data_IF_865972866205
#
_entry.id   IF_865972866205
#
_cell.length_a   1.000
_cell.length_b   1.000
_cell.length_c   1.000
_cell.angle_alpha   90.00
_cell.angle_beta   90.00
_cell.angle_gamma   90.00
#
_symmetry.space_group_name_H-M   'P 1'
#
loop_
_entity.id
_entity.type
_entity.pdbx_description
1 polymer ?
#
# COMPACT_ATOMS: atom_id res chain seq x y z
N UNK A 1 -2.18 0.54 -50.52
CA UNK A 1 -1.97 0.73 -48.87
C UNK A 1 -2.44 -0.71 -48.62
N UNK A 2 -1.12 -0.60 -47.90
CA UNK A 2 -0.94 -1.77 -47.13
C UNK A 2 -0.69 -1.84 -45.73
N UNK A 3 -1.50 -2.35 -44.94
CA UNK A 3 -1.39 -2.15 -43.51
C UNK A 3 -0.37 -3.22 -42.93
N UNK A 4 0.50 -3.14 -42.04
CA UNK A 4 1.59 -3.68 -41.89
C UNK A 4 1.37 -3.76 -40.22
N UNK A 5 0.77 -5.12 -39.99
CA UNK A 5 0.72 -5.78 -38.88
C UNK A 5 1.96 -5.76 -37.86
N UNK A 6 2.78 -5.25 -36.95
CA UNK A 6 3.69 -5.19 -36.71
C UNK A 6 3.27 -5.53 -35.02
N UNK A 7 2.89 -6.77 -34.84
CA UNK A 7 2.45 -7.34 -33.31
C UNK A 7 3.79 -8.22 -32.97
N UNK A 8 4.89 -7.35 -32.46
CA UNK A 8 5.65 -7.94 -31.77
C UNK A 8 5.36 -7.63 -30.16
N UNK A 9 5.40 -9.37 -30.21
CA UNK A 9 4.97 -9.98 -28.16
C UNK A 9 6.23 -8.94 -27.75
N UNK A 10 5.94 -8.13 -26.38
CA UNK A 10 6.65 -6.91 -25.95
C UNK A 10 7.30 -8.15 -24.69
N UNK A 11 6.75 -9.14 -24.09
CA UNK A 11 8.12 -10.37 -23.90
C UNK A 11 8.69 -10.93 -24.04
N UNK A 12 9.35 -10.44 -25.48
CA UNK A 12 10.43 -11.72 -26.15
C UNK A 12 11.43 -10.77 -26.08
N UNK A 13 11.95 -9.87 -25.46
CA UNK A 13 13.45 -9.15 -25.27
C UNK A 13 13.55 -9.33 -23.55
N UNK A 14 13.10 -10.30 -22.75
CA UNK A 14 14.06 -10.54 -20.93
C UNK A 14 14.95 -11.37 -20.90
N UNK A 15 15.71 -11.51 -22.19
CA UNK A 15 16.51 -12.58 -22.28
C UNK A 15 18.17 -11.89 -21.97
N UNK A 16 18.31 -10.50 -21.21
CA UNK A 16 19.08 -9.91 -21.09
C UNK A 16 19.62 -10.81 -19.74
N UNK A 17 21.32 -11.21 -19.34
CA UNK A 17 21.44 -11.90 -18.12
C UNK A 17 21.36 -10.28 -16.92
N UNK A 18 20.20 -10.21 -16.32
CA UNK A 18 20.53 -8.88 -15.32
C UNK A 18 21.54 -9.37 -14.02
N UNK A 19 23.00 -9.39 -14.58
CA UNK A 19 24.21 -9.29 -13.66
C UNK A 19 23.87 -8.54 -12.43
N UNK A 20 23.12 -7.57 -11.65
CA UNK A 20 23.43 -6.45 -10.59
C UNK A 20 22.16 -6.99 -9.71
N UNK A 21 22.89 -7.78 -8.78
CA UNK A 21 22.43 -7.71 -7.64
C UNK A 21 22.64 -6.29 -6.82
N UNK A 22 21.81 -4.97 -7.29
CA UNK A 22 22.04 -4.08 -6.80
C UNK A 22 21.35 -3.50 -5.31
N UNK A 23 22.14 -4.05 -3.98
CA UNK A 23 22.07 -3.37 -2.52
C UNK A 23 21.20 -2.42 -2.56
N UNK A 24 20.22 -1.73 -1.57
CA UNK A 24 19.25 -1.02 -1.84
C UNK A 24 20.25 -0.14 -1.13
N UNK A 25 20.09 1.52 -1.54
CA UNK A 25 21.28 2.19 -0.57
C UNK A 25 20.86 2.71 0.57
N UNK A 26 19.55 2.87 0.84
CA UNK A 26 18.74 3.05 2.54
C UNK A 26 19.00 2.03 3.25
N UNK A 27 18.92 0.64 2.82
CA UNK A 27 18.26 -0.21 3.63
C UNK A 27 19.66 -1.77 3.88
N UNK A 28 20.55 -1.60 2.59
CA UNK A 28 21.63 -2.47 2.47
C UNK A 28 20.67 -4.23 2.31
N UNK A 29 19.36 -4.07 1.63
CA UNK A 29 18.59 -5.36 1.38
C UNK A 29 19.11 -5.76 -0.35
N UNK A 30 19.26 -6.66 -0.48
CA UNK A 30 20.05 -7.27 -1.81
C UNK A 30 18.85 -7.12 -2.72
N UNK A 31 17.59 -6.63 -2.77
CA UNK A 31 16.27 -6.58 -3.68
C UNK A 31 15.76 -5.22 -3.66
N UNK A 32 16.78 -4.02 -4.23
CA UNK A 32 16.23 -2.55 -5.04
C UNK A 32 15.89 -3.14 -6.04
N UNK A 33 14.43 -3.40 -6.69
CA UNK A 33 13.77 -3.19 -7.78
C UNK A 33 13.49 -1.80 -8.39
N UNK A 34 14.01 -1.36 -9.42
CA UNK A 34 14.12 -0.23 -10.08
C UNK A 34 12.82 0.38 -10.38
N UNK A 35 12.01 0.54 -10.01
CA UNK A 35 10.49 0.90 -10.42
C UNK A 35 10.43 1.70 -11.37
N UNK A 36 11.26 2.66 -12.12
CA UNK A 36 11.49 2.99 -13.26
C UNK A 36 10.89 2.34 -14.50
N UNK A 37 10.85 0.78 -14.08
CA UNK A 37 10.48 0.09 -15.92
C UNK A 37 8.78 -0.49 -15.25
N UNK A 38 8.19 0.23 -16.20
CA UNK A 38 6.38 0.17 -16.12
C UNK A 38 6.30 -1.07 -16.41
N UNK A 39 7.00 -2.09 -16.59
CA UNK A 39 6.32 -3.54 -16.57
C UNK A 39 6.83 -4.56 -15.49
N UNK A 40 7.66 -3.81 -14.29
CA UNK A 40 7.75 -4.40 -13.25
C UNK A 40 7.13 -4.12 -12.26
N UNK A 41 6.73 -2.69 -12.37
CA UNK A 41 5.80 -2.02 -11.73
C UNK A 41 4.49 -2.43 -11.85
N UNK A 42 3.89 -2.99 -13.08
CA UNK A 42 2.50 -3.39 -13.60
C UNK A 42 2.51 -4.87 -13.21
N UNK A 43 3.42 -5.69 -13.33
CA UNK A 43 3.79 -7.14 -13.10
C UNK A 43 3.50 -7.05 -11.31
N UNK A 44 3.92 -6.45 -10.53
CA UNK A 44 4.27 -6.41 -8.79
C UNK A 44 2.73 -5.82 -8.73
N UNK A 45 1.34 -4.99 -9.77
CA UNK A 45 0.44 -4.91 -9.33
C UNK A 45 -0.31 -5.77 -9.73
N UNK A 46 -0.13 -6.69 -10.57
CA UNK A 46 -1.17 -8.03 -10.64
C UNK A 46 -0.85 -9.13 -9.79
N UNK A 47 0.44 -9.07 -9.41
CA UNK A 47 0.65 -10.24 -8.67
C UNK A 47 0.12 -9.97 -7.55
N UNK A 48 -0.20 -8.64 -6.81
CA UNK A 48 -0.68 -8.56 -5.53
C UNK A 48 -1.90 -8.27 -5.74
N UNK A 49 -2.59 -8.19 -6.56
CA UNK A 49 -4.12 -7.85 -6.56
C UNK A 49 -4.30 -9.45 -7.47
N UNK A 50 -3.46 -10.34 -7.42
CA UNK A 50 -3.74 -11.69 -7.36
C UNK A 50 -3.55 -12.46 -5.83
N UNK A 51 -2.71 -12.20 -5.26
CA UNK A 51 -2.46 -12.55 -3.72
C UNK A 51 -3.71 -12.03 -2.61
N UNK A 52 -4.41 -11.10 -3.29
CA UNK A 52 -5.43 -10.68 -2.28
C UNK A 52 -6.75 -11.29 -3.22
N UNK A 53 -6.78 -12.36 -4.16
CA UNK A 53 -7.67 -13.37 -4.29
C UNK A 53 -7.49 -15.16 -3.99
N UNK A 54 -6.25 -15.27 -3.61
CA UNK A 54 -6.10 -15.98 -2.55
C UNK A 54 -5.90 -15.95 -1.44
N UNK A 55 -7.50 -15.81 -1.21
CA UNK A 55 -7.35 -16.03 0.10
C UNK A 55 -7.84 -17.72 0.54
N UNK A 56 -6.42 -18.38 0.69
CA UNK A 56 -6.52 -19.86 0.34
C UNK A 56 -7.34 -20.29 1.77
N UNK A 57 -8.72 -20.67 1.47
CA UNK A 57 -9.42 -21.46 2.28
C UNK A 57 -8.54 -22.02 3.25
N UNK A 58 -8.57 -22.18 4.71
CA UNK A 58 -7.70 -22.82 5.78
C UNK A 58 -7.65 -23.97 6.15
N UNK A 59 -8.56 -24.83 4.90
CA UNK A 59 -8.28 -26.14 4.87
C UNK A 59 -7.55 -26.45 3.47
N UNK A 60 -6.91 -25.71 2.64
CA UNK A 60 -6.10 -26.20 1.87
C UNK A 60 -4.82 -26.16 2.27
N UNK A 61 -4.69 -25.28 3.55
CA UNK A 61 -2.77 -25.57 3.86
C UNK A 61 -2.09 -27.04 4.96
N UNK A 62 -3.77 -27.69 5.16
CA UNK A 62 -3.62 -28.50 5.81
C UNK A 62 -3.37 -29.77 5.04
N UNK A 63 -3.89 -29.95 3.87
CA UNK A 63 -3.99 -31.02 2.86
C UNK A 63 -2.56 -31.29 2.65
N UNK A 64 -1.41 -30.39 2.21
CA UNK A 64 -0.36 -30.51 1.68
C UNK A 64 0.67 -30.95 2.34
N UNK A 65 0.97 -30.83 3.90
CA UNK A 65 1.27 -31.53 5.24
C UNK A 65 1.42 -33.17 5.07
N UNK A 66 -0.27 -33.01 4.70
CA UNK A 66 -0.54 -34.95 4.64
C UNK A 66 -0.64 -35.73 4.09
N UNK A 67 0.51 -35.55 2.63
CA UNK A 67 0.58 -36.67 1.72
C UNK A 67 2.51 -37.25 1.95
N UNK A 68 2.89 -36.25 2.73
CA UNK A 68 4.23 -36.59 3.73
C UNK A 68 4.43 -38.15 4.65
N UNK A 69 3.22 -38.53 5.59
CA UNK A 69 3.48 -38.88 6.19
C UNK A 69 2.68 -40.44 5.28
N UNK A 70 1.70 -40.40 4.75
CA UNK A 70 1.11 -41.23 3.79
C UNK A 70 2.16 -42.28 2.87
N UNK A 71 3.04 -41.93 2.33
CA UNK A 71 3.97 -42.41 1.86
C UNK A 71 5.39 -42.84 2.53
N UNK A 72 5.65 -42.70 3.61
CA UNK A 72 6.57 -42.89 4.54
C UNK A 72 5.86 -44.66 5.39
N UNK A 73 4.30 -44.32 5.49
CA UNK A 73 3.87 -45.51 6.59
C UNK A 73 3.51 -46.81 5.23
N UNK A 74 3.44 -46.28 3.92
CA UNK A 74 3.84 -47.71 3.17
C UNK A 74 4.97 -48.31 3.29
N UNK A 75 5.98 -47.73 2.94
CA UNK A 75 7.71 -48.08 3.22
C UNK A 75 7.60 -48.86 4.33
N UNK A 76 6.99 -48.70 5.31
CA UNK A 76 7.55 -49.28 6.78
C UNK A 76 6.37 -50.64 6.95
N UNK A 77 5.45 -51.08 6.13
CA UNK A 77 4.58 -52.20 6.03
C UNK A 77 5.58 -52.89 5.64
N UNK A 78 6.60 -53.00 4.23
CA UNK A 78 7.07 -54.08 3.79
C UNK A 78 8.21 -54.63 4.22
N UNK A 79 8.84 -54.13 5.00
CA UNK A 79 10.42 -54.43 6.09
C UNK A 79 9.99 -54.71 7.50
N UNK A 80 9.77 -55.73 7.63
CA UNK A 80 9.53 -57.05 8.07
C UNK A 80 9.80 -55.99 9.84
N UNK A 81 9.80 -55.62 11.20
CA UNK A 81 9.90 -55.81 11.95
C UNK A 81 10.77 -55.25 13.43
N UNK A 82 11.75 -54.74 12.88
CA UNK A 82 13.04 -54.62 13.58
C UNK A 82 12.89 -53.04 14.10
N UNK A 83 12.42 -52.09 13.16
CA UNK A 83 12.63 -50.44 13.28
C UNK A 83 11.75 -50.15 13.24
N UNK A 84 10.63 -50.22 14.00
CA UNK A 84 9.35 -49.77 14.23
C UNK A 84 9.33 -48.45 14.94
N UNK A 85 9.74 -48.72 16.34
CA UNK A 85 10.01 -47.53 17.40
C UNK A 85 10.18 -46.31 16.83
N UNK A 86 11.62 -46.31 16.11
CA UNK A 86 12.20 -45.35 15.67
C UNK A 86 11.52 -44.30 14.65
N UNK A 87 11.04 -45.23 13.73
CA UNK A 87 10.52 -44.24 12.43
C UNK A 87 9.40 -43.93 13.01
N UNK A 88 8.31 -44.45 13.85
CA UNK A 88 7.31 -43.92 13.96
C UNK A 88 7.67 -42.10 14.89
N UNK A 89 8.50 -42.40 15.82
CA UNK A 89 9.09 -41.17 16.91
C UNK A 89 9.46 -40.21 15.51
N UNK A 90 10.38 -40.58 14.53
CA UNK A 90 10.93 -39.67 13.46
C UNK A 90 9.89 -39.16 12.54
N UNK A 91 8.78 -39.92 11.96
CA UNK A 91 7.44 -39.80 11.04
C UNK A 91 6.59 -38.78 11.52
N UNK A 92 6.20 -38.40 12.57
CA UNK A 92 5.14 -38.11 13.75
C UNK A 92 5.93 -36.60 14.47
N UNK A 93 7.24 -37.06 15.30
CA UNK A 93 7.77 -35.84 15.73
C UNK A 93 8.06 -35.04 15.05
N UNK A 94 9.06 -34.84 13.80
CA UNK A 94 9.41 -34.16 13.20
C UNK A 94 8.97 -33.27 12.57
N UNK A 95 7.65 -33.84 11.86
CA UNK A 95 6.68 -32.44 11.52
C UNK A 95 6.15 -31.70 12.55
N UNK A 96 5.95 -32.15 13.69
CA UNK A 96 5.28 -31.52 14.69
C UNK A 96 6.44 -30.37 15.65
N UNK A 97 7.16 -30.91 15.56
CA UNK A 97 8.54 -30.05 15.95
C UNK A 97 8.88 -29.19 14.99
N UNK A 98 8.60 -29.46 13.63
CA UNK A 98 9.07 -28.39 12.52
C UNK A 98 8.11 -27.38 12.19
N UNK A 99 6.90 -27.87 12.30
CA UNK A 99 5.84 -26.80 12.46
C UNK A 99 5.82 -25.58 13.65
N UNK A 100 6.28 -26.38 15.12
CA UNK A 100 6.35 -25.66 15.77
C UNK A 100 7.00 -24.43 16.24
N UNK A 101 7.99 -25.08 15.78
CA UNK A 101 10.25 -24.01 15.36
C UNK A 101 9.35 -23.05 14.03
N UNK A 102 8.57 -23.38 13.31
CA UNK A 102 7.90 -22.13 12.24
C UNK A 102 7.33 -21.74 12.64
N UNK A 103 6.48 -21.45 13.77
CA UNK A 103 5.68 -21.13 14.71
C UNK A 103 5.83 -20.23 15.34
N UNK A 104 7.35 -20.68 15.97
CA UNK A 104 7.94 -19.55 16.92
C UNK A 104 8.69 -18.73 15.87
N UNK A 105 9.26 -19.17 14.85
CA UNK A 105 10.50 -18.29 14.16
C UNK A 105 9.46 -17.37 13.39
N UNK A 106 8.09 -17.70 13.08
CA UNK A 106 7.25 -16.78 12.46
C UNK A 106 6.85 -16.12 13.66
N UNK A 107 6.70 -16.51 14.53
CA UNK A 107 6.03 -15.20 16.04
C UNK A 107 7.74 -13.99 16.59
N UNK A 108 8.82 -14.84 16.22
CA UNK A 108 10.17 -13.79 16.15
C UNK A 108 10.83 -13.12 14.74
N UNK A 109 10.03 -13.45 13.80
CA UNK A 109 10.29 -13.17 12.59
C UNK A 109 9.53 -11.37 12.97
N UNK A 110 10.63 -10.33 12.92
CA UNK A 110 10.27 -9.06 13.08
C UNK A 110 8.51 -8.96 11.63
N UNK A 111 7.42 -8.87 12.83
CA UNK A 111 6.74 -8.14 11.98
C UNK A 111 6.90 -7.95 10.80
N UNK A 112 7.32 -8.08 9.44
CA UNK A 112 7.66 -7.25 8.13
C UNK A 112 6.48 -6.42 8.19
N UNK A 113 6.65 -5.00 8.77
CA UNK A 113 5.68 -3.95 8.28
C UNK A 113 5.49 -3.88 6.73
N UNK A 114 5.04 -4.96 6.25
CA UNK A 114 4.30 -4.39 4.62
C UNK A 114 4.85 -3.06 4.29
N UNK A 115 5.67 -2.63 3.14
CA UNK A 115 5.86 -1.32 2.97
C UNK A 115 4.77 -1.13 2.33
N UNK A 116 4.46 -0.19 3.36
CA UNK A 116 2.76 0.97 3.54
C UNK A 116 2.92 1.22 1.94
N UNK A 117 1.86 0.65 1.17
CA UNK A 117 1.96 1.29 -0.33
C UNK A 117 1.61 2.31 -0.22
N UNK A 118 1.66 3.34 -1.48
CA UNK A 118 1.89 4.60 -1.95
C UNK A 118 -0.11 4.71 -2.14
N UNK A 119 -0.68 4.88 -1.35
CA UNK A 119 -2.09 4.68 -1.46
C UNK A 119 -2.21 6.06 -2.45
N UNK A 120 -2.39 6.06 -3.62
CA UNK A 120 -3.60 6.93 -4.32
C UNK A 120 -4.94 5.98 -4.79
N UNK A 121 -5.78 6.33 -3.97
CA UNK A 121 -7.02 5.93 -4.22
C UNK A 121 -8.01 6.96 -5.07
N UNK A 122 -7.93 6.57 -6.61
CA UNK A 122 -8.42 7.08 -7.35
C UNK A 122 -9.61 8.12 -7.47
N UNK A 123 -9.79 8.94 -7.95
CA UNK A 123 -10.86 9.79 -7.85
C UNK A 123 -12.25 8.82 -8.61
N UNK A 124 -13.24 8.87 -7.99
CA UNK A 124 -14.33 7.89 -8.75
C UNK A 124 -15.09 8.41 -9.51
N UNK A 125 -14.64 7.46 -10.47
CA UNK A 125 -15.69 7.92 -11.64
C UNK A 125 -17.29 7.81 -11.70
N UNK A 126 -18.26 8.94 -11.89
CA UNK A 126 -19.34 9.03 -11.75
C UNK A 126 -20.20 10.21 -10.77
N UNK A 127 -21.40 10.39 -11.36
CA UNK A 127 -21.84 11.25 -10.63
C UNK A 127 -22.25 11.83 -9.39
N UNK A 128 -22.21 12.49 -8.77
CA UNK A 128 -22.31 12.63 -7.41
C UNK A 128 -24.20 12.39 -6.84
N UNK A 129 -24.12 11.31 -6.07
CA UNK A 129 -25.77 10.92 -5.98
C UNK A 129 -25.96 10.79 -4.45
N UNK A 130 -24.72 11.45 -3.50
CA UNK A 130 -25.11 11.53 -1.92
C UNK A 130 -24.00 12.71 -1.74
N UNK A 131 -24.53 13.40 -0.75
CA UNK A 131 -23.49 14.63 -0.41
C UNK A 131 -24.38 15.06 1.55
N UNK A 132 -22.82 14.59 2.40
CA UNK A 132 -22.86 14.61 3.52
C UNK A 132 -21.87 15.54 4.25
N UNK A 133 -22.63 16.85 4.43
CA UNK A 133 -21.67 17.82 5.41
C UNK A 133 -21.79 17.57 6.91
N UNK A 134 -20.60 18.01 7.32
CA UNK A 134 -20.83 18.00 8.88
C UNK A 134 -19.11 18.19 9.39
N UNK A 135 -19.17 18.63 10.49
CA UNK A 135 -17.59 18.28 11.35
C UNK A 135 -16.95 16.24 11.74
N UNK A 136 -16.20 16.06 10.97
CA UNK A 136 -15.50 14.68 10.92
C UNK A 136 -14.90 14.25 11.94
N UNK A 137 -15.10 12.87 12.33
CA UNK A 137 -14.44 12.18 13.18
C UNK A 137 -13.90 11.08 12.92
N UNK A 138 -12.28 10.74 13.08
CA UNK A 138 -11.82 9.55 12.84
C UNK A 138 -11.78 8.27 14.35
N UNK A 139 -12.22 7.18 13.43
CA UNK A 139 -12.09 6.17 15.22
C UNK A 139 -10.66 6.26 15.19
N UNK A 140 -9.46 6.69 14.22
CA UNK A 140 -8.36 6.48 15.28
C UNK A 140 -7.73 8.03 14.42
N UNK A 141 -6.51 7.50 15.61
CA UNK A 141 -5.65 9.21 15.36
C UNK A 141 -4.40 8.87 14.16
N UNK A 142 -4.45 9.48 13.08
CA UNK A 142 -3.42 9.47 11.85
C UNK A 142 -2.39 11.00 12.35
N UNK A 143 -1.14 10.56 12.22
CA UNK A 143 0.10 11.85 12.03
C UNK A 143 0.31 11.86 10.30
N UNK A 144 0.31 13.39 10.04
CA UNK A 144 0.49 13.57 8.85
C UNK A 144 2.27 13.55 8.84
N UNK A 145 2.61 12.70 7.96
CA UNK A 145 4.25 12.70 7.57
C UNK A 145 4.79 13.69 7.74
N UNK A 146 4.91 14.80 6.82
CA UNK A 146 5.91 15.64 7.38
C UNK A 146 5.61 16.64 8.28
N UNK A 147 4.61 17.54 8.57
CA UNK A 147 4.09 18.23 9.75
C UNK A 147 4.33 17.51 10.96
N UNK A 148 4.01 16.56 10.92
CA UNK A 148 4.01 15.83 12.22
C UNK A 148 2.77 15.74 13.39
N UNK A 149 1.80 16.63 12.55
CA UNK A 149 0.69 17.10 13.21
C UNK A 149 -0.86 15.70 13.23
N UNK A 150 -1.48 15.69 14.51
CA UNK A 150 -2.15 14.90 14.41
C UNK A 150 -3.52 15.12 13.28
N UNK A 151 -4.38 14.39 12.62
CA UNK A 151 -5.25 14.37 12.01
C UNK A 151 -5.72 12.82 11.82
N UNK A 152 -7.41 13.41 10.87
CA UNK A 152 -7.73 11.91 11.09
C UNK A 152 -8.00 11.90 9.42
N UNK A 153 -7.60 12.58 8.74
CA UNK A 153 -7.01 12.05 7.27
C UNK A 153 -5.93 12.67 6.60
N UNK A 154 -4.74 12.50 5.61
CA UNK A 154 -3.84 14.19 5.00
C UNK A 154 -3.78 13.52 3.57
N UNK A 155 -3.71 14.51 3.20
CA UNK A 155 -2.69 14.36 1.47
C UNK A 155 -1.73 15.18 1.64
N UNK A 156 -0.34 14.36 1.39
CA UNK A 156 0.84 14.95 1.11
C UNK A 156 1.44 14.52 -0.42
N UNK A 157 1.51 16.37 -0.86
CA UNK A 157 2.19 15.77 -2.81
C UNK A 157 3.17 16.55 -2.37
N UNK A 158 4.25 16.24 -3.68
CA UNK A 158 5.55 16.60 -3.86
C UNK A 158 5.31 16.90 -5.34
N UNK A 159 6.06 18.36 -5.83
CA UNK A 159 6.33 18.37 -6.88
C UNK A 159 7.84 18.70 -7.17
N UNK A 160 8.43 18.93 -8.31
CA UNK A 160 9.70 19.73 -8.73
C UNK A 160 9.60 21.30 -8.04
N UNK A 161 10.52 21.66 -7.22
CA UNK A 161 10.76 22.77 -7.28
C UNK A 161 10.82 23.92 -7.91
N UNK A 162 9.70 25.03 -7.48
CA UNK A 162 9.64 26.21 -8.86
C UNK A 162 8.30 24.82 -10.09
N UNK A 163 7.85 24.24 -10.30
CA UNK A 163 6.60 23.66 -10.65
C UNK A 163 5.58 24.11 -10.48
N UNK A 164 4.86 25.08 -10.69
CA UNK A 164 3.31 24.74 -10.47
C UNK A 164 2.41 23.53 -10.42
N UNK A 165 1.78 22.48 -10.26
CA UNK A 165 1.68 21.16 -10.41
C UNK A 165 0.10 21.60 -11.25
N UNK A 166 -0.38 21.18 -12.43
CA UNK A 166 -1.84 21.22 -12.96
C UNK A 166 -2.25 19.93 -13.05
N UNK A 167 -1.54 18.78 -13.23
CA UNK A 167 -2.23 17.73 -13.43
C UNK A 167 -1.32 16.59 -12.58
N UNK A 168 -2.54 15.08 -12.57
CA UNK A 168 -1.72 14.43 -11.68
C UNK A 168 -0.65 13.52 -12.04
N UNK A 169 -0.02 14.00 -13.36
CA UNK A 169 1.25 13.60 -14.18
C UNK A 169 2.66 14.70 -13.50
N UNK A 170 1.90 15.98 -13.05
CA UNK A 170 3.07 16.77 -12.39
C UNK A 170 3.63 16.89 -11.50
N UNK A 171 3.06 15.80 -10.64
CA UNK A 171 3.59 15.35 -9.06
C UNK A 171 4.78 14.00 -9.16
N UNK A 172 5.90 14.39 -8.38
CA UNK A 172 6.90 13.54 -7.89
C UNK A 172 6.13 12.44 -6.97
N UNK A 173 5.35 12.82 -5.99
CA UNK A 173 4.89 11.59 -5.43
C UNK A 173 3.88 12.53 -4.76
N UNK A 174 2.38 11.29 -4.63
CA UNK A 174 0.99 12.25 -3.98
C UNK A 174 0.96 11.09 -3.38
N UNK A 175 0.13 10.76 -1.70
CA UNK A 175 0.31 10.16 -1.04
C UNK A 175 -1.20 10.45 0.04
N UNK A 176 -2.05 9.84 -0.18
CA UNK A 176 -3.06 9.74 0.94
C UNK A 176 -3.38 9.27 2.02
N UNK A 177 -3.64 9.54 3.46
CA UNK A 177 -4.11 8.55 4.40
C UNK A 177 -5.12 9.19 5.28
N UNK A 178 -6.21 8.15 4.84
CA UNK A 178 -7.50 8.25 6.21
C UNK A 178 -7.85 7.35 6.76
N UNK A 179 -8.27 8.18 8.11
CA UNK A 179 -8.26 6.70 9.35
C UNK A 179 -9.86 6.46 8.86
N UNK A 180 -10.65 5.50 9.36
CA UNK A 180 -12.43 5.40 9.47
C UNK A 180 -12.96 6.80 9.69
N UNK A 181 -13.60 7.42 8.99
CA UNK A 181 -13.91 8.86 9.18
C UNK A 181 -15.45 8.40 9.51
N UNK A 182 -16.14 9.30 10.12
CA UNK A 182 -17.26 9.23 10.80
C UNK A 182 -17.98 10.59 10.88
N UNK A 183 -18.86 10.97 10.26
CA UNK A 183 -19.66 12.27 10.13
C UNK A 183 -21.25 12.14 9.94
N UNK A 184 -21.81 12.33 11.34
CA UNK A 184 -23.12 12.31 11.98
C UNK A 184 -23.39 11.02 11.85
N UNK A 185 -24.40 10.16 11.49
CA UNK A 185 -24.73 8.96 11.53
C UNK A 185 -23.52 8.02 10.63
N UNK A 186 -22.81 8.65 9.24
CA UNK A 186 -22.47 7.98 8.32
C UNK A 186 -20.99 7.62 8.64
N UNK A 187 -20.55 6.02 8.50
CA UNK A 187 -19.28 5.74 8.84
C UNK A 187 -18.68 5.36 7.45
N UNK A 188 -17.22 5.35 6.95
CA UNK A 188 -16.78 5.39 5.67
C UNK A 188 -15.36 5.02 6.18
N UNK A 189 -14.99 3.76 5.67
CA UNK A 189 -13.66 3.33 5.61
C UNK A 189 -12.44 3.92 5.17
N UNK A 190 -11.43 4.30 5.76
CA UNK A 190 -10.22 5.25 5.45
C UNK A 190 -10.08 4.62 3.98
N UNK A 191 -10.01 3.62 3.80
CA UNK A 191 -9.50 2.94 2.21
C UNK A 191 -10.43 3.40 0.97
N UNK A 192 -11.86 3.34 1.57
CA UNK A 192 -12.89 3.93 0.29
C UNK A 192 -12.61 5.45 0.60
N UNK A 193 -12.31 6.44 0.69
CA UNK A 193 -12.23 7.15 0.98
C UNK A 193 -10.98 8.35 -0.20
N UNK A 194 -11.49 8.75 -0.87
CA UNK A 194 -10.58 9.68 -2.03
C UNK A 194 -10.67 11.12 -1.53
N UNK A 195 -9.26 11.88 -1.19
CA UNK A 195 -9.50 13.19 -0.25
C UNK A 195 -9.02 14.15 -1.96
N UNK A 196 -10.03 14.81 -1.89
CA UNK A 196 -9.90 16.10 -3.09
C UNK A 196 -9.43 17.29 -1.83
N UNK A 197 -8.55 17.51 -1.64
CA UNK A 197 -8.04 18.44 -0.83
C UNK A 197 -7.50 19.49 -1.76
N UNK A 198 -7.52 20.66 -2.32
CA UNK A 198 -6.60 21.27 -3.18
C UNK A 198 -5.54 21.54 -2.98
N UNK A 199 -4.67 20.90 -3.26
CA UNK A 199 -3.17 20.74 -2.66
C UNK A 199 -2.28 21.97 -3.43
N UNK A 200 -3.03 22.22 -4.66
CA UNK A 200 -2.08 22.59 -6.14
C UNK A 200 -2.54 24.53 -5.82
N UNK A 201 -3.65 24.60 -5.19
CA UNK A 201 -4.29 25.84 -4.98
C UNK A 201 -3.21 26.50 -3.71
N UNK A 202 -2.51 26.03 -3.07
CA UNK A 202 -1.57 26.42 -1.86
C UNK A 202 -0.30 26.58 -1.89
N UNK A 203 0.17 27.39 -1.37
CA UNK A 203 1.62 27.72 -1.06
C UNK A 203 2.03 27.03 -0.81
N UNK A 204 3.43 25.98 -0.89
CA UNK A 204 4.66 24.90 -0.99
C UNK A 204 4.60 25.54 0.92
N UNK A 205 4.54 24.01 1.66
CA UNK A 205 4.96 24.04 3.06
C UNK A 205 6.32 24.46 3.27
N UNK A 206 6.66 25.29 4.26
CA UNK A 206 7.52 25.14 4.45
C UNK A 206 8.40 24.49 5.74
N UNK A 207 8.98 22.94 5.16
CA UNK A 207 8.96 22.03 6.26
C UNK A 207 10.24 21.80 6.36
N UNK A 208 10.61 21.00 7.52
CA UNK A 208 12.22 20.38 8.23
C UNK A 208 12.64 19.69 6.71
N UNK A 209 14.04 19.85 6.39
CA UNK A 209 14.58 19.22 5.23
C UNK A 209 14.92 17.89 5.61
N UNK A 210 14.80 17.90 7.26
CA UNK A 210 15.32 16.27 7.38
C UNK A 210 13.92 15.47 7.62
N UNK A 211 12.97 15.73 7.72
CA UNK A 211 11.26 15.31 7.68
C UNK A 211 11.04 14.94 6.06
N UNK A 212 11.21 16.31 5.18
CA UNK A 212 11.25 15.88 4.02
C UNK A 212 12.52 14.51 3.04
N UNK A 213 13.35 14.63 3.50
CA UNK A 213 14.29 13.85 3.51
C UNK A 213 13.95 11.98 3.71
N UNK A 214 13.59 12.05 4.97
CA UNK A 214 13.12 10.72 5.33
C UNK A 214 12.06 10.36 4.66
N UNK A 215 11.34 11.22 4.63
CA UNK A 215 9.44 11.00 3.71
C UNK A 215 9.92 10.28 1.82
N UNK A 216 11.00 11.49 1.75
CA UNK A 216 11.28 10.79 0.15
C UNK A 216 11.90 9.84 0.01
N UNK A 217 12.76 9.59 0.83
CA UNK A 217 13.86 7.87 0.86
C UNK A 217 13.13 6.94 1.03
N UNK A 218 11.85 7.12 2.28
CA UNK A 218 11.04 6.08 2.54
C UNK A 218 10.11 5.78 1.21
N UNK A 219 10.15 6.60 0.46
CA UNK A 219 9.16 6.47 -0.80
C UNK A 219 10.35 6.22 -2.24
N UNK A 220 11.44 5.58 -1.90
CA UNK A 220 11.93 5.71 -3.11
C UNK A 220 12.89 6.53 -3.75
N UNK A 221 12.55 7.67 -3.69
CA UNK A 221 12.33 8.91 -4.32
C UNK A 221 13.98 9.49 -3.75
N UNK A 222 14.99 9.48 -4.60
CA UNK A 222 16.48 10.25 -4.61
C UNK A 222 16.70 11.47 -5.30
N UNK A 223 15.85 12.75 -4.22
CA UNK A 223 15.76 13.93 -4.58
C UNK A 223 16.66 14.55 -3.40
N UNK A 224 17.82 16.19 -3.15
CA UNK A 224 17.47 16.75 -1.94
C UNK A 224 16.32 17.71 -1.90
N UNK A 225 16.12 17.97 -0.80
CA UNK A 225 14.71 18.48 0.05
C UNK A 225 14.91 20.22 -1.25
N UNK A 226 15.76 20.68 -1.27
CA UNK A 226 15.81 22.04 -1.89
C UNK A 226 15.41 21.48 -3.28
N UNK A 227 15.57 20.43 -3.57
CA UNK A 227 14.93 20.39 -5.25
C UNK A 227 13.53 20.27 -5.35
N UNK A 228 12.92 20.01 -4.33
CA UNK A 228 11.60 20.04 -4.10
C UNK A 228 10.35 20.69 -3.83
N UNK A 229 8.85 21.07 -4.46
CA UNK A 229 7.99 21.74 -3.72
C UNK A 229 7.36 21.10 -2.61
N UNK A 230 7.02 20.82 -1.29
CA UNK A 230 6.50 19.81 -0.62
C UNK A 230 4.94 20.72 -0.21
N UNK A 231 3.83 20.28 -0.56
CA UNK A 231 2.19 20.40 0.29
C UNK A 231 1.84 19.58 0.61
N UNK A 232 1.86 19.79 2.00
CA UNK A 232 0.05 19.17 2.68
C UNK A 232 -0.73 19.93 3.41
N UNK A 233 -1.84 19.05 3.29
CA UNK A 233 -3.04 19.10 3.69
C UNK A 233 -3.20 18.01 4.74
N UNK A 234 -4.15 18.82 6.10
CA UNK A 234 -4.64 18.20 6.61
C UNK A 234 -6.26 17.78 7.11
N UNK A 235 -7.01 17.32 7.39
CA UNK A 235 -8.23 17.06 8.18
C UNK A 235 -7.88 17.00 9.41
N UNK A 236 -8.02 17.93 10.22
CA UNK A 236 -8.36 17.56 11.81
C UNK A 236 -9.56 17.35 12.14
N UNK A 237 -9.47 16.29 13.70
CA UNK A 237 -10.79 15.97 14.17
C UNK A 237 -11.80 17.24 14.01
N UNK A 238 -13.09 17.18 13.98
CA UNK A 238 -13.92 18.52 14.46
C UNK A 238 -14.15 18.83 13.03
N UNK A 239 -13.22 18.92 12.18
CA UNK A 239 -13.37 19.71 11.22
C UNK A 239 -14.27 19.76 10.12
N UNK A 240 -14.84 21.15 9.19
CA UNK A 240 -15.95 21.03 8.41
C UNK A 240 -15.72 20.20 7.23
N UNK A 241 -15.92 19.17 6.56
CA UNK A 241 -16.01 18.59 5.36
C UNK A 241 -17.52 18.43 4.78
N UNK A 242 -17.21 17.82 3.17
CA UNK A 242 -18.06 17.27 2.85
C UNK A 242 -17.47 16.01 2.21
N UNK A 243 -18.76 15.38 2.57
CA UNK A 243 -18.20 13.91 1.90
C UNK A 243 -19.44 13.34 1.15
N UNK A 244 -18.72 13.44 -0.78
CA UNK A 244 -19.98 12.96 -1.48
C UNK A 244 -19.53 11.34 -2.13
N UNK A 245 -20.90 10.69 -2.15
CA UNK A 245 -21.02 9.09 -2.89
C UNK A 245 -20.95 9.59 -4.15
N UNK A 246 -20.63 8.68 -5.28
CA UNK A 246 -20.51 8.83 -6.50
C UNK A 246 -21.16 7.46 -6.62
N UNK A 247 -22.25 7.27 -7.53
CA UNK A 247 -23.03 6.29 -8.37
C UNK A 247 -22.46 5.47 -8.85
N UNK A 248 -22.19 4.46 -8.23
CA UNK A 248 -21.44 3.19 -8.78
C UNK A 248 -20.11 2.81 -8.82
N UNK A 249 -19.59 4.19 -7.65
CA UNK A 249 -18.36 3.52 -6.94
C UNK A 249 -18.80 3.28 -5.46
N UNK A 250 -17.60 2.78 -5.12
CA UNK A 250 -17.46 2.24 -3.10
C UNK A 250 -16.43 3.24 -2.90
N UNK A 251 -15.76 4.33 -3.76
CA UNK A 251 -14.91 5.10 -3.44
C UNK A 251 -16.27 6.65 -2.98
N UNK A 252 -15.91 7.07 -2.22
CA UNK A 252 -16.39 8.55 -1.67
C UNK A 252 -15.33 9.63 -1.78
N UNK A 253 -15.66 10.79 -2.16
CA UNK A 253 -14.79 11.88 -1.95
C UNK A 253 -15.13 12.83 -0.77
N UNK A 254 -13.65 13.19 -0.17
CA UNK A 254 -13.62 14.17 1.18
C UNK A 254 -13.44 15.44 0.93
N UNK A 255 -13.76 16.23 0.77
CA UNK A 255 -13.50 17.97 0.68
C UNK A 255 -13.72 18.42 1.75
N UNK A 256 -12.60 19.39 1.81
CA UNK A 256 -12.95 20.82 2.83
C UNK A 256 -13.80 21.84 2.26
N UNK A 257 -14.26 21.97 3.68
CA UNK A 257 -15.75 23.27 3.45
C UNK A 257 -14.35 24.56 3.59
N UNK A 258 -14.83 25.38 2.44
CA UNK A 258 -14.11 26.92 2.69
C UNK A 258 -14.29 26.86 4.08
N UNK A 259 -13.85 27.54 5.09
CA UNK A 259 -13.62 28.38 6.52
C UNK A 259 -15.01 29.47 5.81
N UNK A 260 -16.00 29.21 6.19
CA UNK A 260 -16.92 30.64 6.17
C UNK A 260 -16.67 31.76 6.63
N UNK A 261 -15.95 32.54 5.97
CA UNK A 261 -15.58 33.92 6.95
C UNK A 261 -16.91 34.30 7.17
N UNK A 262 -16.71 34.82 8.64
CA UNK A 262 -18.46 34.95 9.38
C UNK A 262 -18.27 36.60 8.44
N UNK A 263 -19.30 36.65 7.68
CA UNK A 263 -19.96 38.01 6.97
C UNK A 263 -19.39 39.03 8.39
N UNK A 264 -18.42 40.11 8.37
CA UNK A 264 -18.69 40.89 9.45
C UNK A 264 -19.68 42.18 8.91
N UNK A 265 -21.50 41.84 9.17
CA UNK A 265 -22.36 42.45 9.18
C UNK A 265 -22.44 43.02 10.54
N UNK A 266 -21.82 44.22 10.87
CA UNK A 266 -22.55 45.36 10.65
C UNK A 266 -23.79 45.84 11.42
#
# INVERSE_FOLDING_TARGET
>A
MDRASVGGDPMRRLDAPVEHTMRCPACGQPSAVDVSYDSVALTLCESDAATHQLSVPPWMAVTGVSFVPAALVTIGLLDGWTFTGFFWLAAVGLPVLGTALLSILSRLSPRQRRPQRWRLVPPPRGRVCDTHAGSVFGRRKLWAPISGRECVAYEVAIAPAGVRPRTDADWLVREQGSATLVLGDHAVEGRDVALLLDSGSRAPLQADPAAVSRFLRARGVITTPDAVDVYETIVSRGQAVTLCRHRGSAVHTLRLQPAHTPHAGS
#
